data_IF_916430221723
#
_entry.id   IF_916430221723
#
_cell.length_a   1.000
_cell.length_b   1.000
_cell.length_c   1.000
_cell.angle_alpha   90.00
_cell.angle_beta   90.00
_cell.angle_gamma   90.00
#
_symmetry.space_group_name_H-M   'P 1'
#
loop_
_entity.id
_entity.type
_entity.pdbx_description
1 polymer ?
#
# COMPACT_ATOMS: atom_id res chain seq x y z
N UNK A 1 -5.44 -21.83 0.95
CA UNK A 1 -4.83 -20.36 0.56
C UNK A 1 -5.18 -20.13 -0.84
N UNK A 2 -5.69 -19.11 -0.84
CA UNK A 2 -6.45 -18.63 -2.05
C UNK A 2 -4.97 -18.68 -3.02
N UNK A 3 -5.14 -19.01 -4.30
CA UNK A 3 -4.94 -19.28 -5.39
C UNK A 3 -4.74 -17.78 -6.03
N UNK A 4 -2.92 -17.96 -6.15
CA UNK A 4 -2.58 -16.75 -7.13
C UNK A 4 -2.91 -16.43 -8.38
N UNK A 5 -3.52 -15.34 -8.63
CA UNK A 5 -3.79 -15.34 -10.13
C UNK A 5 -2.78 -15.61 -11.16
N UNK A 6 -2.67 -16.67 -12.13
CA UNK A 6 -1.59 -16.95 -12.91
C UNK A 6 -1.00 -15.91 -13.85
N UNK A 7 -1.53 -14.61 -13.76
CA UNK A 7 -1.03 -13.19 -14.31
C UNK A 7 -0.62 -12.18 -13.31
N UNK A 8 -0.38 -12.54 -11.87
CA UNK A 8 -0.10 -11.82 -10.87
C UNK A 8 1.73 -11.23 -10.90
N UNK A 9 1.65 -10.13 -10.88
CA UNK A 9 3.08 -9.36 -10.46
C UNK A 9 3.36 -8.74 -9.24
N UNK A 10 4.44 -9.06 -8.64
CA UNK A 10 4.70 -8.42 -7.32
C UNK A 10 4.72 -6.74 -7.28
N UNK A 11 4.75 -6.38 -5.75
CA UNK A 11 5.32 -5.37 -5.51
C UNK A 11 5.90 -5.90 -4.06
N UNK A 12 7.50 -5.03 -4.03
CA UNK A 12 8.82 -5.50 -3.49
C UNK A 12 8.65 -4.15 -2.54
N UNK A 13 8.16 -4.06 -1.29
CA UNK A 13 8.44 -3.15 -0.45
C UNK A 13 9.55 -3.50 0.85
N UNK A 14 10.61 -2.52 0.26
CA UNK A 14 12.52 -2.79 0.81
C UNK A 14 12.47 -1.52 1.77
N UNK A 15 12.48 -1.86 3.05
CA UNK A 15 12.64 -1.03 4.21
C UNK A 15 14.05 -1.55 5.02
N UNK A 16 14.92 -0.42 5.20
CA UNK A 16 15.97 -0.53 6.16
C UNK A 16 16.92 0.41 6.64
N UNK A 17 17.96 0.23 7.51
CA UNK A 17 17.86 1.40 8.43
C UNK A 17 19.82 1.18 8.03
N UNK A 18 20.34 2.49 8.08
CA UNK A 18 21.92 2.64 7.50
C UNK A 18 22.36 3.74 8.72
N UNK A 19 23.17 3.59 9.57
CA UNK A 19 23.81 4.38 9.91
C UNK A 19 24.68 5.58 10.09
N UNK A 20 25.07 5.27 8.36
CA UNK A 20 25.76 6.35 7.89
C UNK A 20 24.99 7.38 6.98
N UNK A 21 23.15 7.66 7.37
CA UNK A 21 22.22 8.43 6.73
C UNK A 21 22.08 9.37 7.49
N UNK A 22 22.11 10.46 7.00
CA UNK A 22 21.52 11.70 7.76
C UNK A 22 20.02 11.99 7.63
N UNK A 23 19.23 11.52 6.73
CA UNK A 23 18.32 11.55 6.07
C UNK A 23 17.77 10.61 5.53
N UNK A 24 16.49 10.25 5.38
CA UNK A 24 15.91 8.92 4.40
C UNK A 24 16.09 9.09 3.19
N UNK A 25 16.33 7.95 2.81
CA UNK A 25 16.17 8.18 1.11
C UNK A 25 15.00 7.24 0.36
N UNK A 26 13.92 7.65 -0.31
CA UNK A 26 13.13 6.92 -0.57
C UNK A 26 12.68 6.88 -2.20
N UNK A 27 12.78 5.65 -2.58
CA UNK A 27 12.13 5.53 -4.38
C UNK A 27 10.76 4.86 -4.06
N UNK A 28 10.05 4.90 -5.13
CA UNK A 28 9.25 4.52 -6.15
C UNK A 28 9.45 4.28 -6.94
N UNK A 29 8.97 2.74 -8.05
CA UNK A 29 9.75 2.28 -9.52
C UNK A 29 9.02 1.80 -9.61
N UNK A 30 8.52 1.80 -10.63
CA UNK A 30 7.06 0.94 -11.70
C UNK A 30 8.16 0.53 -12.47
N UNK A 31 8.63 -0.49 -12.99
CA UNK A 31 9.38 -1.52 -14.24
C UNK A 31 8.10 -1.77 -14.98
N UNK A 32 9.01 -1.10 -16.67
CA UNK A 32 7.89 -1.05 -17.93
C UNK A 32 7.37 -2.35 -18.04
N UNK A 33 7.83 -3.66 -17.68
CA UNK A 33 7.52 -5.08 -17.63
C UNK A 33 7.60 -5.71 -16.28
N UNK A 34 7.08 -6.17 -16.11
CA UNK A 34 7.23 -7.49 -14.91
C UNK A 34 8.38 -8.38 -15.13
N UNK A 35 9.94 -8.40 -14.05
CA UNK A 35 10.89 -8.90 -14.30
C UNK A 35 10.91 -9.84 -13.17
N UNK A 36 11.51 -11.02 -13.71
CA UNK A 36 11.96 -11.85 -12.50
C UNK A 36 13.00 -11.46 -12.38
N UNK A 37 13.58 -11.44 -10.67
CA UNK A 37 14.74 -11.27 -9.99
C UNK A 37 14.81 -12.24 -9.05
N UNK A 38 16.00 -12.60 -9.20
CA UNK A 38 16.51 -13.88 -8.35
C UNK A 38 16.63 -13.40 -6.76
N UNK A 39 16.06 -14.14 -5.98
CA UNK A 39 16.15 -14.01 -4.38
C UNK A 39 15.23 -12.82 -3.91
N UNK A 40 14.73 -11.72 -4.85
CA UNK A 40 13.53 -10.70 -4.60
C UNK A 40 12.39 -11.31 -3.84
N UNK A 41 11.88 -11.75 -4.26
CA UNK A 41 10.52 -12.63 -3.74
C UNK A 41 10.25 -13.88 -3.11
N UNK A 42 9.50 -13.99 -1.98
CA UNK A 42 9.40 -15.11 -1.20
C UNK A 42 8.78 -16.39 -2.82
N UNK A 43 7.91 -15.65 -3.49
CA UNK A 43 7.15 -16.50 -4.51
C UNK A 43 7.93 -15.69 -5.99
N UNK A 44 8.05 -17.30 -7.15
CA UNK A 44 8.10 -16.48 -8.31
C UNK A 44 7.32 -15.88 -9.34
N UNK A 45 7.43 -14.78 -8.48
CA UNK A 45 6.45 -14.00 -9.54
C UNK A 45 7.30 -12.96 -10.00
N UNK A 46 6.69 -12.19 -10.90
CA UNK A 46 7.53 -10.95 -12.15
C UNK A 46 6.96 -9.75 -10.99
N UNK A 47 8.74 -9.23 -10.73
CA UNK A 47 8.37 -8.06 -10.18
C UNK A 47 7.99 -6.81 -10.54
N UNK A 48 7.11 -6.32 -10.39
CA UNK A 48 6.37 -4.52 -11.51
C UNK A 48 6.49 -4.03 -10.64
N UNK A 49 6.59 -3.66 -9.29
CA UNK A 49 6.94 -2.51 -8.38
C UNK A 49 8.21 -2.40 -7.19
N UNK A 50 8.39 -1.36 -6.81
CA UNK A 50 9.70 -1.71 -5.81
C UNK A 50 9.45 -0.28 -5.16
N UNK A 51 8.97 -0.21 -4.04
CA UNK A 51 9.59 0.82 -2.61
C UNK A 51 10.48 0.44 -2.07
N UNK A 52 11.27 1.44 -2.00
CA UNK A 52 12.42 1.83 -1.37
C UNK A 52 12.87 2.65 -0.21
N UNK A 53 12.27 2.13 1.32
CA UNK A 53 12.70 3.72 2.01
C UNK A 53 14.29 3.13 2.75
N UNK A 54 15.35 3.73 2.63
CA UNK A 54 16.55 3.57 3.49
C UNK A 54 16.68 5.06 4.68
N UNK A 55 17.13 4.91 5.62
CA UNK A 55 17.44 6.40 6.47
C UNK A 55 18.00 6.00 7.38
N UNK A 56 18.23 6.28 8.35
CA UNK A 56 18.82 6.70 10.34
C UNK A 56 17.48 5.53 10.31
N UNK A 57 18.43 5.07 11.79
CA UNK A 57 18.00 3.91 12.63
C UNK A 57 16.91 4.81 13.00
N UNK A 58 15.37 4.48 13.17
CA UNK A 58 14.26 4.32 13.46
C UNK A 58 13.23 3.38 13.33
N UNK A 59 12.12 3.52 14.72
CA UNK A 59 11.34 2.25 14.38
C UNK A 59 10.28 2.59 13.54
N UNK A 60 9.64 3.61 13.07
CA UNK A 60 8.89 3.53 12.20
C UNK A 60 8.83 3.21 11.15
N UNK A 61 9.99 3.28 10.36
CA UNK A 61 10.06 2.53 9.15
C UNK A 61 9.50 1.09 8.85
N UNK A 62 9.17 0.39 9.98
CA UNK A 62 8.58 -0.85 9.39
C UNK A 62 7.17 -0.31 9.35
N UNK A 63 6.28 0.35 9.96
CA UNK A 63 4.82 1.18 9.87
C UNK A 63 4.74 1.73 8.55
N UNK A 64 5.83 2.57 7.97
CA UNK A 64 5.66 2.71 6.71
C UNK A 64 5.55 1.93 5.50
N UNK A 65 6.36 0.87 5.99
CA UNK A 65 6.34 -0.56 4.82
C UNK A 65 5.52 -1.07 5.07
N UNK A 66 4.81 -1.94 6.04
CA UNK A 66 3.74 -2.11 6.43
C UNK A 66 2.05 -1.66 5.70
N UNK A 67 2.05 -0.20 6.13
CA UNK A 67 0.91 0.76 5.51
C UNK A 67 1.03 0.95 4.19
N UNK A 68 2.24 0.74 3.60
CA UNK A 68 2.35 0.91 1.95
C UNK A 68 2.13 -0.69 1.44
N UNK A 69 2.61 -1.91 1.88
CA UNK A 69 2.20 -3.33 1.64
C UNK A 69 0.59 -3.34 1.51
N UNK A 70 -0.33 -2.58 2.43
CA UNK A 70 -1.13 -2.73 2.63
C UNK A 70 -1.93 -1.76 1.80
N UNK A 71 -1.40 -0.44 1.37
CA UNK A 71 -1.70 0.33 -0.08
C UNK A 71 -1.88 -0.60 -1.52
N UNK A 72 -1.29 -1.12 -1.48
CA UNK A 72 -0.82 -1.97 -2.75
C UNK A 72 -1.69 -3.36 -2.71
N UNK A 73 -2.35 -3.52 -1.74
CA UNK A 73 -3.15 -4.54 -1.55
C UNK A 73 -4.72 -4.14 -1.66
N UNK A 74 -5.35 -3.07 -1.85
CA UNK A 74 -6.13 -2.30 -2.33
C UNK A 74 -6.58 -2.17 -3.95
N UNK A 75 -7.10 -2.69 -4.79
CA UNK A 75 -7.55 -2.17 -6.34
C UNK A 75 -7.73 -1.03 -6.61
N UNK A 76 -8.20 0.09 -6.15
CA UNK A 76 -8.19 1.80 -6.53
C UNK A 76 -6.81 1.99 -6.67
N UNK A 77 -5.93 1.91 -5.30
CA UNK A 77 -4.35 2.22 -5.40
C UNK A 77 -3.74 1.56 -6.57
N UNK A 78 -3.50 0.21 -6.73
CA UNK A 78 -3.18 -0.04 -7.96
C UNK A 78 -3.10 -0.20 -8.91
N UNK A 79 -4.44 0.50 -9.23
CA UNK A 79 -5.07 0.73 -10.60
C UNK A 79 -4.45 1.94 -10.97
N UNK A 80 -4.39 3.07 -10.07
CA UNK A 80 -3.68 4.37 -9.95
C UNK A 80 -1.98 3.90 -10.10
N UNK A 81 -1.45 2.82 -9.38
CA UNK A 81 0.15 2.53 -9.66
C UNK A 81 0.10 2.47 -10.73
N UNK A 82 -0.59 1.51 -11.88
CA UNK A 82 -0.60 1.73 -13.16
C UNK A 82 -0.02 2.27 -14.08
N UNK A 83 -1.19 2.91 -13.68
CA UNK A 83 -1.10 4.69 -14.78
C UNK A 83 -0.59 5.62 -14.68
N UNK A 84 0.08 5.81 -12.91
CA UNK A 84 0.97 6.89 -12.30
C UNK A 84 1.93 7.29 -13.97
N UNK A 85 1.46 9.00 -13.68
CA UNK A 85 3.02 9.33 -14.66
C UNK A 85 3.48 10.11 -14.04
N UNK A 86 3.65 10.64 -12.88
CA UNK A 86 4.19 11.36 -12.08
C UNK A 86 3.64 11.28 -10.51
N UNK A 87 4.61 11.62 -9.65
CA UNK A 87 4.17 11.54 -8.27
C UNK A 87 3.01 11.92 -7.08
N UNK A 88 2.64 12.89 -8.32
CA UNK A 88 1.20 13.66 -7.87
C UNK A 88 0.14 12.40 -8.14
N UNK A 89 0.13 11.61 -8.85
CA UNK A 89 -0.92 10.67 -9.15
C UNK A 89 -1.11 9.65 -7.56
N UNK A 90 0.26 9.06 -7.60
CA UNK A 90 0.64 8.34 -6.21
C UNK A 90 0.02 9.39 -5.13
N UNK A 91 0.65 10.30 -4.82
CA UNK A 91 0.14 10.82 -3.47
C UNK A 91 -1.26 11.32 -3.63
N UNK A 92 -1.96 11.87 -4.71
CA UNK A 92 -3.81 11.57 -4.57
C UNK A 92 -4.06 9.89 -4.69
N UNK A 93 -4.06 9.01 -5.04
CA UNK A 93 -4.07 7.44 -4.52
C UNK A 93 -4.01 7.75 -3.05
N UNK A 94 -2.74 7.98 -2.14
CA UNK A 94 -2.80 7.55 -0.60
C UNK A 94 -3.85 8.87 0.33
N UNK A 95 -4.00 9.76 -0.08
CA UNK A 95 -4.57 10.80 0.53
C UNK A 95 -6.22 10.32 -0.27
N UNK A 96 -6.41 9.97 -1.04
CA UNK A 96 -8.06 8.74 -1.28
C UNK A 96 -8.08 7.96 -0.51
N UNK A 97 -7.44 7.04 -0.34
CA UNK A 97 -7.15 5.92 0.31
C UNK A 97 -7.40 6.13 2.14
N UNK A 98 -7.08 7.56 2.42
CA UNK A 98 -7.11 8.01 3.84
C UNK A 98 -8.05 8.23 4.13
N UNK A 99 -9.18 9.04 3.04
CA UNK A 99 -10.37 9.74 3.32
C UNK A 99 -10.78 8.80 3.11
N UNK A 100 -11.17 8.00 3.13
CA UNK A 100 -12.08 6.39 2.70
C UNK A 100 -11.76 5.10 4.32
N UNK A 101 -10.36 6.02 5.14
CA UNK A 101 -9.97 5.16 6.04
C UNK A 101 -10.78 5.83 7.33
N UNK A 102 -11.42 4.21 8.04
CA UNK A 102 -12.12 4.53 9.40
C UNK A 102 -10.64 4.51 10.38
N UNK A 103 -11.09 5.53 11.25
CA UNK A 103 -9.67 5.18 12.67
C UNK A 103 -10.48 5.14 13.45
N UNK A 104 -10.37 3.95 14.27
CA UNK A 104 -10.50 3.21 15.62
C UNK A 104 -9.55 3.89 16.61
N UNK A 105 -10.12 4.58 17.51
CA UNK A 105 -9.86 4.98 18.56
C UNK A 105 -9.21 3.99 19.31
N UNK A 106 -8.06 4.56 20.66
CA UNK A 106 -7.90 3.04 21.31
C UNK A 106 -9.51 2.61 22.29
N UNK A 107 -9.26 1.35 22.67
CA UNK A 107 -10.54 0.79 23.89
C UNK A 107 -11.01 -0.78 22.95
N UNK A 108 -11.89 -1.13 23.73
CA UNK A 108 -12.04 -2.64 23.94
C UNK A 108 -13.28 -2.61 23.05
N UNK A 109 -12.87 -3.06 21.71
CA UNK A 109 -13.94 -2.83 20.69
C UNK A 109 -14.39 -4.65 20.05
N UNK A 110 -15.93 -4.97 20.54
CA UNK A 110 -16.87 -6.19 20.32
C UNK A 110 -17.07 -6.31 18.65
N UNK A 111 -17.63 -7.09 18.27
CA UNK A 111 -17.88 -6.85 16.70
C UNK A 111 -19.46 -6.43 16.79
N UNK A 112 -20.17 -6.06 18.39
CA UNK A 112 -21.23 -5.71 18.08
C UNK A 112 -21.04 -4.17 18.41
N UNK A 113 -19.99 -3.41 18.77
CA UNK A 113 -19.77 -2.33 18.76
C UNK A 113 -19.14 -1.39 17.27
N UNK A 114 -18.19 -2.38 16.78
CA UNK A 114 -18.22 -2.33 15.11
C UNK A 114 -19.13 -2.49 14.08
N UNK A 115 -19.94 -3.18 14.16
CA UNK A 115 -21.01 -3.17 12.89
C UNK A 115 -21.37 -1.86 12.18
N UNK A 116 -22.09 -1.27 13.26
CA UNK A 116 -22.55 0.05 12.95
C UNK A 116 -21.57 1.07 12.67
N UNK A 117 -20.29 1.40 12.86
CA UNK A 117 -19.92 1.54 12.16
C UNK A 117 -19.06 1.60 10.77
N UNK A 118 -19.00 -0.07 10.66
CA UNK A 118 -18.34 -0.35 9.01
C UNK A 118 -19.86 -0.39 8.34
N UNK A 119 -20.88 -0.31 8.63
CA UNK A 119 -22.36 -0.27 7.60
C UNK A 119 -22.20 1.57 7.73
N UNK A 120 -22.19 2.34 8.25
CA UNK A 120 -22.20 4.02 7.95
C UNK A 120 -20.88 4.37 6.93
N UNK A 121 -19.48 3.22 6.63
CA UNK A 121 -18.48 3.62 5.62
C UNK A 121 -19.00 3.12 4.94
N UNK A 122 -19.59 1.85 4.81
CA UNK A 122 -19.72 1.31 3.63
C UNK A 122 -21.12 2.25 2.71
N UNK A 123 -22.27 2.59 3.39
CA UNK A 123 -23.72 3.65 3.00
C UNK A 123 -22.54 4.73 2.38
N UNK A 124 -21.81 5.17 2.91
CA UNK A 124 -21.15 6.49 2.57
C UNK A 124 -20.33 6.10 1.40
N UNK A 125 -19.67 5.07 1.28
CA UNK A 125 -18.55 4.98 -0.23
C UNK A 125 -19.71 4.45 -1.59
N UNK A 126 -20.73 3.99 -0.71
CA UNK A 126 -21.65 3.29 -2.17
C UNK A 126 -22.70 4.63 -2.65
N UNK A 127 -22.42 6.11 -1.74
CA UNK A 127 -23.08 7.09 -2.07
C UNK A 127 -22.31 8.39 -2.84
N UNK A 128 -20.92 7.69 -2.48
CA UNK A 128 -19.96 8.84 -3.67
C UNK A 128 -19.87 8.00 -5.07
N UNK A 129 -19.94 6.75 -4.78
CA UNK A 129 -19.58 6.28 -6.41
C UNK A 129 -21.35 6.36 -7.29
N UNK A 130 -22.54 6.64 -6.69
CA UNK A 130 -23.11 7.20 -7.68
C UNK A 130 -23.40 8.26 -7.81
N UNK A 131 -22.58 9.47 -7.48
CA UNK A 131 -22.18 11.14 -7.97
C UNK A 131 -21.05 11.30 -8.75
N UNK A 132 -20.35 10.00 -8.95
CA UNK A 132 -19.13 10.18 -10.17
C UNK A 132 -20.00 9.47 -11.50
#
# INVERSE_FOLDING_TARGET
>A
MRRIPNDAECAEVLIGSMHNLTRPIMAFVRLSRGLSIDNMSEVSLPVKFIFLLIGPAMEEYFEIGRSLSTLFSTPDFRDVAYQAMDRRDLLYAINDFFSDSIVLPPGDYDKELLLPIIETAKMKKNNANKRS
#
